data_IF_705505196409
#
_entry.id   IF_705505196409
#
_cell.length_a   1.000
_cell.length_b   1.000
_cell.length_c   1.000
_cell.angle_alpha   90.00
_cell.angle_beta   90.00
_cell.angle_gamma   90.00
#
_symmetry.space_group_name_H-M   'P 1'
#
loop_
_entity.id
_entity.type
_entity.pdbx_description
1 polymer ?
#
# COMPACT_ATOMS: atom_id res chain seq x y z
N UNK A 1 20.89 -10.29 -13.60
CA UNK A 1 20.16 -9.10 -14.20
C UNK A 1 19.28 -8.80 -13.09
N UNK A 2 19.56 -7.29 -12.41
CA UNK A 2 17.92 -6.98 -11.35
C UNK A 2 16.86 -6.89 -11.79
N UNK A 3 15.88 -7.44 -11.17
CA UNK A 3 14.69 -7.53 -11.81
C UNK A 3 13.84 -6.36 -10.82
N UNK A 4 12.99 -5.77 -11.74
CA UNK A 4 12.55 -4.26 -11.05
C UNK A 4 10.46 -4.83 -10.95
N UNK A 5 10.59 -4.84 -9.83
CA UNK A 5 8.96 -4.77 -9.00
C UNK A 5 8.05 -4.02 -9.29
N UNK A 6 7.01 -4.06 -9.21
CA UNK A 6 6.17 -2.63 -9.60
C UNK A 6 5.47 -2.97 -9.07
N UNK A 7 4.65 -2.29 -7.37
CA UNK A 7 3.75 -1.87 -7.50
C UNK A 7 2.82 -0.50 -7.44
N UNK A 8 1.55 -0.87 -7.76
CA UNK A 8 0.26 0.45 -8.38
C UNK A 8 -0.56 0.43 -6.83
N UNK A 9 -0.25 1.64 -5.96
CA UNK A 9 -1.00 2.06 -4.72
C UNK A 9 -1.53 3.19 -4.61
N UNK A 10 -3.27 2.98 -4.59
CA UNK A 10 -3.99 3.90 -4.59
C UNK A 10 -4.31 4.08 -2.93
N UNK A 11 -4.82 5.75 -3.04
CA UNK A 11 -4.65 5.82 -0.84
C UNK A 11 -6.33 6.36 -1.31
N UNK A 12 -7.44 6.40 -0.72
CA UNK A 12 -8.30 7.12 -0.34
C UNK A 12 -7.69 8.29 0.91
N UNK A 13 -7.63 9.24 0.83
CA UNK A 13 -7.68 9.90 2.12
C UNK A 13 -8.43 10.73 2.61
N UNK A 14 -9.18 10.33 3.86
CA UNK A 14 -10.16 10.88 4.94
C UNK A 14 -9.29 11.43 5.84
N UNK A 15 -10.02 12.44 6.89
CA UNK A 15 -9.81 12.75 7.65
C UNK A 15 -9.51 12.00 9.32
N UNK A 16 -10.17 10.46 9.05
CA UNK A 16 -10.69 10.05 10.18
C UNK A 16 -9.25 8.40 9.91
N UNK A 17 -9.42 7.93 8.62
CA UNK A 17 -8.91 6.60 8.27
C UNK A 17 -8.47 6.90 6.96
N UNK A 18 -7.95 6.11 6.09
CA UNK A 18 -7.16 5.98 4.32
C UNK A 18 -7.97 4.35 4.09
N UNK A 19 -8.40 4.28 3.38
CA UNK A 19 -9.05 3.14 2.54
C UNK A 19 -7.78 2.92 1.49
N UNK A 20 -7.21 1.81 1.33
CA UNK A 20 -5.72 1.76 0.43
C UNK A 20 -6.20 0.08 -0.69
N UNK A 21 -5.54 0.26 -1.69
CA UNK A 21 -5.66 -0.48 -2.46
C UNK A 21 -3.94 -1.01 -3.34
N UNK A 22 -3.53 -1.69 -3.44
CA UNK A 22 -2.25 -2.15 -3.88
C UNK A 22 -2.51 -3.58 -4.98
N UNK A 23 -2.00 -2.76 -5.69
CA UNK A 23 -1.77 -3.91 -7.28
C UNK A 23 -0.55 -4.23 -7.61
N UNK A 24 0.24 -5.59 -8.08
CA UNK A 24 1.26 -6.27 -8.67
C UNK A 24 1.13 -5.33 -10.00
N UNK A 25 2.03 -5.14 -10.29
CA UNK A 25 2.41 -4.48 -11.78
C UNK A 25 1.79 -5.60 -13.03
N UNK A 26 2.37 -6.57 -12.80
CA UNK A 26 1.99 -7.54 -13.29
C UNK A 26 1.06 -8.37 -13.59
N UNK A 27 -0.34 -8.09 -12.33
CA UNK A 27 -1.31 -8.72 -12.32
C UNK A 27 -2.70 -7.86 -11.87
N UNK A 28 -3.71 -8.34 -12.13
CA UNK A 28 -5.01 -7.86 -12.03
C UNK A 28 -5.44 -8.08 -10.71
N UNK A 29 -4.73 -8.57 -10.00
CA UNK A 29 -5.38 -9.48 -8.41
C UNK A 29 -5.17 -7.98 -7.35
N UNK A 30 -5.71 -7.11 -6.64
CA UNK A 30 -5.99 -5.85 -5.98
C UNK A 30 -6.22 -6.69 -4.26
N UNK A 31 -5.24 -5.84 -3.68
CA UNK A 31 -5.52 -6.11 -1.79
C UNK A 31 -5.77 -4.86 -1.29
N UNK A 32 -6.93 -5.12 -0.45
CA UNK A 32 -6.95 -4.06 0.36
C UNK A 32 -6.38 -4.14 1.71
N UNK A 33 -6.81 -2.55 2.60
CA UNK A 33 -6.25 -2.28 3.74
C UNK A 33 -6.96 -0.59 4.10
N UNK A 34 -7.53 -1.08 5.40
CA UNK A 34 -7.54 0.32 5.89
C UNK A 34 -6.96 1.02 7.41
N UNK A 35 -6.90 1.91 7.73
CA UNK A 35 -5.52 2.28 8.34
C UNK A 35 -6.40 3.41 8.96
N UNK A 36 -6.06 3.89 10.39
CA UNK A 36 -6.93 4.83 10.35
C UNK A 36 -5.82 5.98 10.15
N UNK A 37 -6.57 7.14 11.03
CA UNK A 37 -5.65 8.78 10.24
C UNK A 37 -4.37 9.03 11.52
N UNK A 38 -2.98 8.21 11.56
CA UNK A 38 -2.39 8.36 13.02
C UNK A 38 -1.13 8.08 11.72
N UNK A 39 -0.47 9.11 11.74
CA UNK A 39 1.41 8.60 11.54
C UNK A 39 2.01 7.82 11.82
N UNK A 40 2.25 6.56 12.80
CA UNK A 40 2.42 5.57 13.44
C UNK A 40 2.17 4.60 12.59
N UNK A 41 0.77 4.81 11.96
CA UNK A 41 -0.54 3.69 11.60
C UNK A 41 0.61 3.42 9.84
N UNK A 42 0.34 5.22 9.30
CA UNK A 42 0.95 5.22 8.09
C UNK A 42 1.89 4.66 7.86
N UNK A 43 3.39 5.11 8.85
CA UNK A 43 4.75 4.59 8.69
C UNK A 43 4.63 3.01 8.75
N UNK A 44 3.85 2.34 9.99
CA UNK A 44 3.91 0.98 9.79
C UNK A 44 3.16 0.16 8.48
N UNK A 45 2.72 0.97 8.03
CA UNK A 45 1.93 0.40 6.70
C UNK A 45 2.86 0.36 5.56
N UNK A 46 3.46 1.61 5.21
CA UNK A 46 4.40 1.72 4.47
C UNK A 46 5.99 0.90 4.30
N UNK A 47 6.71 0.86 5.53
CA UNK A 47 6.82 -0.12 5.77
C UNK A 47 6.74 -1.99 5.61
N UNK A 48 5.73 -2.27 6.27
CA UNK A 48 4.96 -3.80 5.19
C UNK A 48 4.92 -3.44 4.38
N UNK A 49 4.38 -2.85 3.38
CA UNK A 49 4.83 -2.57 1.96
C UNK A 49 5.93 -2.69 0.98
N UNK A 50 6.58 -2.21 1.39
CA UNK A 50 7.91 -1.88 1.12
C UNK A 50 9.30 -3.09 1.21
N UNK A 51 8.35 -4.32 2.15
CA UNK A 51 8.86 -5.54 2.33
C UNK A 51 8.41 -6.84 1.06
N UNK A 52 7.72 -6.32 1.03
CA UNK A 52 6.65 -6.94 -0.04
C UNK A 52 7.11 -7.73 -1.36
N UNK A 53 8.38 -7.01 -2.05
CA UNK A 53 9.38 -6.93 -3.07
C UNK A 53 10.33 -7.82 -3.09
#
# INVERSE_FOLDING_TARGET
MTQHFVAYVGIDWADTKHDICVQAGDGDHREFDCIPHKVDRIDEWAMRISRMC
#
